data_IF_404915634415
#
_entry.id   IF_404915634415
#
_cell.length_a   1.000
_cell.length_b   1.000
_cell.length_c   1.000
_cell.angle_alpha   90.00
_cell.angle_beta   90.00
_cell.angle_gamma   90.00
#
_symmetry.space_group_name_H-M   'P 1'
#
loop_
_entity.id
_entity.type
_entity.pdbx_description
1 polymer ?
#
# COMPACT_ATOMS: atom_id res chain seq x y z
N UNK A 1 11.87 -1.36 -14.88
CA UNK A 1 11.02 -1.93 -13.85
C UNK A 1 11.72 -1.50 -12.75
N UNK A 2 11.90 -0.19 -12.25
CA UNK A 2 12.78 0.00 -10.67
C UNK A 2 11.17 0.58 -9.67
N UNK A 3 11.13 0.80 -8.77
CA UNK A 3 10.17 1.06 -8.13
C UNK A 3 11.01 1.57 -6.62
N UNK A 4 10.61 2.58 -6.80
CA UNK A 4 11.65 3.24 -5.52
C UNK A 4 10.61 3.31 -4.18
N UNK A 5 11.05 3.26 -2.67
CA UNK A 5 10.27 3.16 -1.66
C UNK A 5 10.71 4.29 -1.09
N UNK A 6 8.62 4.54 -0.67
CA UNK A 6 8.81 5.98 -0.62
C UNK A 6 8.22 6.47 0.72
N UNK A 7 7.42 5.26 1.77
CA UNK A 7 7.31 4.72 2.50
C UNK A 7 7.07 3.39 3.25
N UNK A 8 7.78 3.25 4.43
CA UNK A 8 7.35 1.89 5.19
C UNK A 8 6.89 2.23 6.37
N UNK A 9 5.51 1.07 6.48
CA UNK A 9 5.35 0.94 8.18
C UNK A 9 5.27 -0.55 8.41
N UNK A 10 5.09 -0.92 9.51
CA UNK A 10 4.98 -2.00 10.33
C UNK A 10 4.01 -2.18 11.14
N UNK A 11 2.54 -2.99 10.47
CA UNK A 11 1.56 -2.83 11.83
C UNK A 11 1.36 -3.85 12.62
N UNK A 12 0.57 -4.68 13.57
CA UNK A 12 0.89 -5.25 13.92
C UNK A 12 0.90 -7.05 13.48
N UNK A 13 0.10 -6.86 12.41
CA UNK A 13 -0.35 -8.40 11.94
C UNK A 13 0.76 -8.39 10.01
N UNK A 14 0.88 -6.78 9.69
CA UNK A 14 1.06 -6.39 7.85
C UNK A 14 2.33 -5.75 7.97
N UNK A 15 3.05 -5.63 7.20
CA UNK A 15 3.92 -4.77 6.46
C UNK A 15 3.50 -3.92 5.74
N UNK A 16 3.21 -2.96 5.71
CA UNK A 16 2.70 -1.77 4.39
C UNK A 16 4.04 -0.73 4.16
N UNK A 17 3.95 -1.09 2.81
CA UNK A 17 5.26 -0.49 1.85
C UNK A 17 4.41 0.34 0.60
N UNK A 18 4.57 1.57 0.63
CA UNK A 18 4.44 2.36 -0.31
C UNK A 18 5.63 2.31 -1.55
N UNK A 19 5.36 2.14 -2.56
CA UNK A 19 6.26 2.25 -3.75
C UNK A 19 5.88 2.91 -4.86
N UNK A 20 6.60 4.07 -5.06
CA UNK A 20 6.75 5.08 -6.24
C UNK A 20 6.98 4.11 -7.47
N UNK A 21 6.30 4.11 -8.66
CA UNK A 21 6.99 3.55 -10.10
C UNK A 21 7.66 4.93 -10.73
N UNK A 22 8.76 4.79 -10.78
CA UNK A 22 9.71 5.42 -11.43
C UNK A 22 9.47 5.58 -13.07
N UNK A 23 8.24 5.05 -13.79
CA UNK A 23 7.88 4.87 -15.18
C UNK A 23 6.67 5.97 -15.33
N UNK A 24 6.04 5.36 -14.62
CA UNK A 24 4.40 6.01 -14.62
C UNK A 24 4.36 6.68 -13.34
N UNK A 25 5.23 7.32 -12.71
CA UNK A 25 5.18 8.57 -11.44
C UNK A 25 3.86 8.30 -10.35
N UNK A 26 3.28 6.69 -10.47
CA UNK A 26 2.53 6.21 -9.73
C UNK A 26 2.86 5.59 -8.67
N UNK A 27 1.89 5.89 -7.72
CA UNK A 27 2.44 4.81 -6.71
C UNK A 27 1.44 3.85 -6.00
N UNK A 28 1.93 2.39 -5.74
CA UNK A 28 1.19 1.06 -5.16
C UNK A 28 1.67 1.11 -3.58
N UNK A 29 0.46 0.39 -3.30
CA UNK A 29 0.62 -0.29 -1.85
C UNK A 29 1.28 -1.85 -2.04
N UNK A 30 2.33 -1.66 -1.48
CA UNK A 30 2.82 -3.67 -0.82
C UNK A 30 2.76 -3.95 0.27
N UNK A 31 2.09 -5.09 0.56
CA UNK A 31 1.61 -5.40 2.11
C UNK A 31 2.47 -7.02 1.88
N UNK A 32 3.14 -6.86 2.61
CA UNK A 32 3.84 -8.14 3.13
C UNK A 32 4.70 -8.94 1.82
N UNK A 33 4.95 -7.84 1.30
CA UNK A 33 5.71 -8.03 0.05
C UNK A 33 5.25 -8.28 -1.12
N UNK A 34 3.86 -8.62 -1.07
CA UNK A 34 3.35 -8.27 -2.66
C UNK A 34 2.34 -6.98 -2.51
N UNK A 35 2.06 -6.48 -4.26
CA UNK A 35 1.68 -5.62 -4.28
C UNK A 35 0.11 -5.64 -4.03
N UNK A 36 -0.45 -5.01 -3.68
CA UNK A 36 -1.99 -4.75 -3.17
C UNK A 36 -2.60 -4.89 -4.34
N UNK A 37 -3.66 -5.67 -4.61
CA UNK A 37 -4.61 -5.72 -5.74
C UNK A 37 -5.97 -5.56 -5.30
N UNK A 38 -6.76 -4.06 -5.65
CA UNK A 38 -8.18 -4.16 -5.55
C UNK A 38 -8.71 -5.02 -7.03
N UNK A 39 -10.09 -5.97 -6.86
CA UNK A 39 -10.38 -6.30 -7.80
C UNK A 39 -9.98 -7.13 -8.65
N UNK A 40 -8.64 -7.61 -8.10
CA UNK A 40 -7.57 -8.22 -9.42
C UNK A 40 -6.61 -7.45 -9.78
N UNK A 41 -6.70 -6.02 -9.56
CA UNK A 41 -6.23 -5.15 -10.67
C UNK A 41 -5.15 -4.31 -9.41
N UNK A 42 -3.70 -4.47 -10.13
CA UNK A 42 -2.74 -3.62 -9.41
C UNK A 42 -3.71 -2.11 -8.41
N UNK A 43 -3.62 -1.81 -7.43
CA UNK A 43 -3.81 -0.34 -7.15
C UNK A 43 -2.89 0.56 -7.67
N UNK A 44 -3.12 1.56 -7.74
CA UNK A 44 -1.93 2.31 -8.12
C UNK A 44 -2.87 3.98 -8.47
N UNK A 45 -2.03 4.82 -8.13
CA UNK A 45 -2.49 5.84 -7.84
C UNK A 45 -1.67 7.14 -7.33
N UNK A 46 -2.15 8.17 -6.95
CA UNK A 46 -1.19 9.20 -6.68
C UNK A 46 -0.82 8.51 -4.85
N UNK A 47 0.15 9.59 -3.97
CA UNK A 47 0.68 9.20 -3.03
C UNK A 47 -0.37 9.16 -2.12
N UNK A 48 -1.37 10.58 -2.17
CA UNK A 48 -2.49 10.35 -1.03
C UNK A 48 -3.51 9.48 -1.10
N UNK A 49 -3.77 9.34 -2.46
CA UNK A 49 -4.75 8.12 -2.55
C UNK A 49 -4.36 6.74 -1.57
N UNK A 50 -3.07 6.65 -2.32
CA UNK A 50 -2.46 5.16 -1.60
C UNK A 50 -2.48 5.08 0.36
N UNK A 51 -1.88 6.11 0.27
CA UNK A 51 -2.07 6.43 1.80
C UNK A 51 -3.11 6.62 2.17
N UNK A 52 -4.71 7.22 2.03
CA UNK A 52 -5.46 7.38 2.25
C UNK A 52 -6.25 5.27 2.87
N UNK A 53 -5.72 4.62 1.31
CA UNK A 53 -5.93 3.27 1.51
C UNK A 53 -5.44 2.67 2.08
N UNK A 54 -4.03 2.48 2.48
CA UNK A 54 -3.42 2.05 3.60
C UNK A 54 -4.04 2.59 5.00
N UNK A 55 -4.48 4.13 5.41
CA UNK A 55 -5.23 3.90 6.30
C UNK A 55 -6.28 3.17 6.74
N UNK A 56 -6.69 3.23 5.68
CA UNK A 56 -8.52 2.08 5.53
C UNK A 56 -7.96 0.79 6.12
N UNK A 57 -7.37 0.35 5.32
CA UNK A 57 -6.94 -1.31 5.49
C UNK A 57 -6.42 -1.07 6.90
N UNK A 58 -5.67 -0.38 7.62
CA UNK A 58 -5.42 -0.39 8.92
C UNK A 58 -6.52 -0.70 9.94
N UNK A 59 -7.09 0.67 9.74
CA UNK A 59 -8.77 0.48 10.24
C UNK A 59 -9.40 -0.79 10.33
N UNK A 60 -9.59 -1.36 9.33
CA UNK A 60 -10.13 -2.33 9.24
C UNK A 60 -9.51 -3.45 9.60
N UNK A 61 -8.07 -3.77 9.99
CA UNK A 61 -7.35 -4.58 10.51
C UNK A 61 -7.76 -4.35 12.17
N UNK A 62 -7.78 -2.82 12.56
CA UNK A 62 -7.71 -3.02 14.11
C UNK A 62 -9.10 -3.18 14.39
N UNK A 63 -10.35 -3.45 13.90
CA UNK A 63 -12.00 -3.51 14.22
C UNK A 63 -11.77 -4.87 13.98
N UNK A 64 -10.64 -5.97 13.36
CA UNK A 64 -11.24 -7.55 13.90
C UNK A 64 -10.77 -8.10 14.59
N UNK A 65 -9.64 -7.28 15.46
CA UNK A 65 -9.38 -7.87 17.15
C UNK A 65 -10.04 -7.75 18.30
N UNK A 66 -11.37 -7.09 17.90
CA UNK A 66 -12.28 -6.99 19.11
C UNK A 66 -13.33 -8.09 19.19
#
# INVERSE_FOLDING_TARGET
MGSLVVYSEDSAEHRYTICQDEESDSYFLVIDEQPYKEDGHLFEGSFDDVHDKLKDLRAAEDLKTI
#
